data_IF_708087605461
#
_entry.id   IF_708087605461
#
_cell.length_a   1.000
_cell.length_b   1.000
_cell.length_c   1.000
_cell.angle_alpha   90.00
_cell.angle_beta   90.00
_cell.angle_gamma   90.00
#
_symmetry.space_group_name_H-M   'P 1'
#
loop_
_entity.id
_entity.type
_entity.pdbx_description
1 polymer ?
#
# COMPACT_ATOMS: atom_id res chain seq x y z
N UNK A 1 -2.71 17.59 61.48
CA UNK A 1 -1.72 18.37 61.49
C UNK A 1 -0.39 18.01 61.15
N UNK A 2 0.54 17.18 60.08
CA UNK A 2 0.57 17.74 58.54
C UNK A 2 1.61 16.43 58.15
N UNK A 3 1.37 16.26 57.18
CA UNK A 3 1.03 15.54 55.95
C UNK A 3 1.59 14.49 55.01
N UNK A 4 0.71 13.65 54.33
CA UNK A 4 1.45 12.92 53.38
C UNK A 4 1.86 13.38 52.47
N UNK A 5 3.01 13.58 51.65
CA UNK A 5 3.27 14.24 50.03
C UNK A 5 1.97 13.74 48.95
N UNK A 6 2.04 14.79 48.10
CA UNK A 6 1.03 14.41 46.67
C UNK A 6 1.59 13.35 45.86
N UNK A 7 0.37 12.89 45.68
CA UNK A 7 0.78 11.98 44.11
C UNK A 7 0.67 12.73 43.00
N UNK A 8 1.59 12.58 42.44
CA UNK A 8 2.00 13.51 41.36
C UNK A 8 1.10 12.75 40.19
N UNK A 9 0.38 13.26 39.93
CA UNK A 9 -0.73 12.95 38.52
C UNK A 9 0.21 12.95 37.55
N UNK A 10 0.40 11.73 37.00
CA UNK A 10 0.68 11.41 35.17
C UNK A 10 -0.33 12.41 34.08
N UNK A 11 0.37 12.90 33.86
CA UNK A 11 -0.88 13.51 32.85
C UNK A 11 -0.27 11.74 31.55
N UNK A 12 -1.44 11.40 31.60
CA UNK A 12 -1.74 10.43 30.52
C UNK A 12 -1.96 11.30 28.74
N UNK A 13 -0.83 11.75 28.20
CA UNK A 13 -1.07 12.14 26.70
C UNK A 13 -1.31 11.14 25.80
N UNK A 14 -2.19 11.46 25.31
CA UNK A 14 -3.69 10.21 24.40
C UNK A 14 -2.38 10.02 23.17
N UNK A 15 -1.84 9.07 22.78
CA UNK A 15 -0.56 9.11 21.50
C UNK A 15 -1.87 8.68 20.42
N UNK A 16 -2.19 9.52 19.93
CA UNK A 16 -3.60 8.93 19.11
C UNK A 16 -3.09 10.04 17.66
N UNK A 17 -2.41 8.90 16.71
CA UNK A 17 -2.43 9.63 15.40
C UNK A 17 -3.81 9.50 14.55
N UNK A 18 -4.69 11.19 14.56
CA UNK A 18 -5.78 11.47 14.01
C UNK A 18 -5.72 11.32 12.67
N UNK A 19 -6.10 10.83 12.24
CA UNK A 19 -6.70 10.93 11.02
C UNK A 19 -7.56 11.85 10.56
N UNK A 20 -6.76 13.41 9.85
CA UNK A 20 -7.31 14.65 9.75
C UNK A 20 -8.03 14.28 8.40
N UNK A 21 -9.19 14.14 8.48
CA UNK A 21 -10.43 14.15 7.34
C UNK A 21 -9.79 15.64 6.01
N UNK A 22 -9.51 15.30 4.96
CA UNK A 22 -9.45 16.22 4.17
C UNK A 22 -10.25 17.42 3.76
N UNK A 23 -9.88 18.86 3.97
CA UNK A 23 -10.93 19.47 3.63
C UNK A 23 -12.29 19.19 2.32
N UNK A 24 -13.33 19.38 2.15
CA UNK A 24 -14.33 19.36 0.91
C UNK A 24 -13.40 19.84 -0.26
N UNK A 25 -12.30 21.19 -0.40
CA UNK A 25 -12.09 21.49 -1.19
C UNK A 25 -10.59 21.03 -1.76
N UNK A 26 -9.77 20.52 -0.85
CA UNK A 26 -8.54 19.45 -1.39
C UNK A 26 -9.17 17.97 -1.42
N UNK A 27 -10.16 17.58 -1.36
CA UNK A 27 -11.12 16.55 -1.96
C UNK A 27 -11.11 16.54 -3.35
N UNK A 28 -11.78 17.91 -3.63
CA UNK A 28 -11.83 18.43 -4.81
C UNK A 28 -10.73 18.40 -6.28
N UNK A 29 -9.82 18.48 -5.38
CA UNK A 29 -8.57 18.89 -6.27
C UNK A 29 -7.69 17.51 -6.45
N UNK A 30 -8.17 16.53 -5.27
CA UNK A 30 -7.92 15.40 -5.10
C UNK A 30 -8.56 14.51 -6.19
N UNK A 31 -9.70 14.25 -6.74
CA UNK A 31 -10.28 14.34 -7.64
C UNK A 31 -10.18 14.52 -9.20
N UNK A 32 -9.75 15.83 -9.12
CA UNK A 32 -9.19 16.31 -10.73
C UNK A 32 -7.52 15.67 -10.94
N UNK A 33 -6.98 15.18 -10.06
CA UNK A 33 -5.62 14.56 -10.20
C UNK A 33 -5.48 13.21 -9.68
N UNK A 34 -6.76 12.46 -9.66
CA UNK A 34 -7.18 11.24 -9.26
C UNK A 34 -6.25 10.04 -10.02
N UNK A 35 -6.11 10.24 -11.63
CA UNK A 35 -5.00 9.20 -12.46
C UNK A 35 -3.64 9.18 -12.64
N UNK A 36 -3.27 8.64 -11.36
CA UNK A 36 -1.55 9.01 -11.83
C UNK A 36 -0.86 8.93 -13.37
N UNK A 37 -1.68 8.53 -14.00
CA UNK A 37 -1.26 8.55 -15.66
C UNK A 37 -1.64 10.06 -16.45
N UNK A 38 -2.64 10.79 -15.84
CA UNK A 38 -2.82 12.06 -16.21
C UNK A 38 -2.17 13.01 -15.85
N UNK A 39 -1.43 13.26 -14.79
CA UNK A 39 -0.50 14.81 -14.49
C UNK A 39 0.48 14.50 -14.75
N UNK A 40 1.16 15.36 -14.84
CA UNK A 40 2.16 16.13 -15.32
C UNK A 40 3.67 15.55 -14.69
N UNK A 41 3.80 14.67 -14.80
CA UNK A 41 5.31 13.75 -13.72
C UNK A 41 6.59 14.77 -13.57
N UNK A 42 7.06 15.98 -14.64
CA UNK A 42 7.82 16.72 -13.88
C UNK A 42 7.47 17.60 -12.79
N UNK A 43 6.14 17.99 -12.49
CA UNK A 43 5.29 18.60 -11.52
C UNK A 43 5.40 17.80 -10.29
N UNK A 44 5.32 16.40 -10.25
CA UNK A 44 5.25 16.07 -9.37
C UNK A 44 6.60 16.27 -8.06
N UNK A 45 6.84 15.99 -6.63
CA UNK A 45 7.35 15.82 -6.09
C UNK A 45 8.16 14.64 -6.17
N UNK A 46 9.64 14.65 -5.72
CA UNK A 46 10.61 13.36 -6.50
C UNK A 46 9.99 11.74 -6.09
N UNK A 47 9.19 11.75 -4.71
CA UNK A 47 8.84 10.75 -4.24
C UNK A 47 7.53 10.11 -5.16
N UNK A 48 6.88 11.33 -5.50
CA UNK A 48 5.47 10.93 -6.02
C UNK A 48 6.06 10.33 -7.61
N UNK A 49 6.78 10.94 -8.11
CA UNK A 49 7.47 10.68 -9.52
C UNK A 49 7.69 9.13 -9.38
N UNK A 50 8.28 8.53 -8.17
CA UNK A 50 9.11 7.73 -8.16
C UNK A 50 7.80 6.39 -8.08
N UNK A 51 6.79 7.09 -7.13
CA UNK A 51 5.79 6.29 -7.01
C UNK A 51 5.10 5.94 -8.38
N UNK A 52 5.28 6.69 -9.45
CA UNK A 52 4.03 6.31 -10.08
C UNK A 52 5.00 6.07 -11.37
N UNK A 53 6.31 5.86 -11.72
CA UNK A 53 6.86 4.88 -12.69
C UNK A 53 6.90 3.94 -12.21
N UNK A 54 6.39 3.56 -10.41
CA UNK A 54 6.46 1.98 -10.46
C UNK A 54 5.31 1.42 -10.45
N UNK A 55 4.06 2.56 -10.22
CA UNK A 55 2.67 2.19 -11.01
C UNK A 55 2.27 1.61 -12.14
N UNK A 56 3.17 2.89 -12.92
CA UNK A 56 3.22 2.02 -14.60
C UNK A 56 3.81 0.67 -14.68
N UNK A 57 4.78 0.06 -14.00
CA UNK A 57 5.28 -1.27 -14.09
C UNK A 57 4.12 -2.25 -13.86
N UNK A 58 3.21 -1.68 -13.12
CA UNK A 58 2.44 -2.57 -12.01
C UNK A 58 1.11 -2.09 -12.17
N UNK A 59 0.26 -1.49 -13.27
CA UNK A 59 -1.12 -1.65 -13.64
C UNK A 59 -2.11 -1.55 -12.82
N UNK A 60 -1.94 -2.63 -12.83
CA UNK A 60 -3.43 -3.79 -12.10
C UNK A 60 -3.02 -4.35 -10.87
N UNK A 61 -2.06 -3.86 -10.38
CA UNK A 61 -2.43 -4.69 -8.77
C UNK A 61 -2.20 -2.81 -7.65
N UNK A 62 -2.24 -2.88 -6.33
CA UNK A 62 -2.55 -2.19 -5.13
C UNK A 62 -0.94 -2.00 -4.75
N UNK A 63 -0.15 -0.61 -5.32
CA UNK A 63 1.04 -0.27 -5.31
C UNK A 63 1.24 0.18 -3.71
N UNK A 64 1.36 -0.63 -2.46
CA UNK A 64 1.56 0.15 -1.10
C UNK A 64 2.96 0.30 -0.99
N UNK A 65 3.13 1.59 -0.75
CA UNK A 65 4.43 2.83 -0.68
C UNK A 65 4.79 3.17 0.46
N UNK A 66 6.12 2.82 1.28
CA UNK A 66 6.16 2.76 2.20
C UNK A 66 7.02 4.35 2.93
N UNK A 67 5.92 4.94 3.80
CA UNK A 67 6.05 6.47 4.00
C UNK A 67 6.58 6.33 5.74
N UNK A 68 7.22 6.77 6.21
CA UNK A 68 7.52 6.34 8.26
C UNK A 68 6.72 4.93 8.06
N UNK A 69 6.18 5.16 9.45
CA UNK A 69 5.15 4.49 9.34
C UNK A 69 3.46 3.68 8.97
N UNK A 70 3.95 3.91 7.98
CA UNK A 70 2.54 3.84 7.49
C UNK A 70 3.25 3.06 5.91
N UNK A 71 2.30 2.57 5.08
CA UNK A 71 2.20 2.15 3.80
C UNK A 71 0.76 2.98 2.82
N UNK A 72 1.43 4.23 2.70
CA UNK A 72 0.64 4.54 1.57
C UNK A 72 0.12 4.47 0.39
N UNK A 73 -1.02 4.21 -0.19
CA UNK A 73 -1.43 4.58 -1.37
C UNK A 73 -2.15 5.52 -2.24
N UNK A 74 -1.63 5.76 -3.32
CA UNK A 74 -2.13 7.50 -4.04
C UNK A 74 -3.39 7.06 -5.38
N UNK A 75 -3.99 8.35 -5.50
CA UNK A 75 -4.17 8.35 -6.25
C UNK A 75 -5.34 7.12 -6.55
N UNK A 76 -5.36 6.27 -8.18
CA UNK A 76 -6.90 5.48 -7.91
C UNK A 76 -6.91 4.60 -7.35
N UNK A 77 -6.01 4.01 -6.74
CA UNK A 77 -5.32 3.13 -5.59
C UNK A 77 -5.96 3.41 -4.20
N UNK A 78 -5.49 4.33 -4.23
CA UNK A 78 -6.25 5.22 -2.90
C UNK A 78 -7.45 4.97 -2.72
N UNK A 79 -8.60 5.78 -3.59
CA UNK A 79 -9.76 5.36 -3.90
C UNK A 79 -10.14 4.40 -3.53
N UNK A 80 -9.45 3.30 -4.42
CA UNK A 80 -10.11 1.71 -4.53
C UNK A 80 -9.97 1.25 -2.93
N UNK A 81 -8.39 1.35 -2.45
CA UNK A 81 -8.15 0.94 -1.39
C UNK A 81 -8.93 1.41 0.16
N UNK A 82 -9.95 2.43 -0.09
CA UNK A 82 -10.67 3.28 0.79
C UNK A 82 -11.78 2.23 0.85
N UNK A 83 -12.47 2.22 -0.45
CA UNK A 83 -13.56 1.89 -0.70
C UNK A 83 -14.13 0.60 -0.24
N UNK A 84 -12.72 -0.37 -0.74
CA UNK A 84 -12.69 -1.52 -0.30
C UNK A 84 -12.27 -2.29 1.25
N UNK A 85 -11.47 -1.35 1.98
CA UNK A 85 -11.15 -1.48 3.17
C UNK A 85 -11.59 -0.93 4.43
N UNK A 86 -12.77 -0.16 3.46
CA UNK A 86 -13.42 0.88 4.46
C UNK A 86 -12.67 1.96 5.61
N UNK A 87 -11.38 2.54 4.77
CA UNK A 87 -10.51 3.11 5.13
C UNK A 87 -10.63 4.82 5.17
N UNK A 88 -10.06 5.86 5.74
CA UNK A 88 -10.32 7.41 5.74
C UNK A 88 -9.73 7.23 4.29
N UNK A 89 -10.40 7.66 3.18
CA UNK A 89 -9.83 8.39 2.18
C UNK A 89 -8.94 10.24 2.64
N UNK A 90 -8.06 10.29 2.03
CA UNK A 90 -7.29 11.82 2.62
C UNK A 90 -7.00 12.34 1.61
N UNK A 91 -6.18 12.68 1.25
CA UNK A 91 -5.12 14.04 0.01
C UNK A 91 -4.21 14.32 0.35
N UNK A 92 -3.11 14.04 -0.02
CA UNK A 92 -1.76 14.67 0.03
C UNK A 92 -0.91 15.64 -0.90
N UNK A 93 -0.59 16.35 -0.48
CA UNK A 93 0.16 16.79 -1.78
C UNK A 93 1.30 16.59 -2.45
N UNK A 94 1.27 16.89 -4.01
CA UNK A 94 1.78 15.81 -4.67
C UNK A 94 3.02 16.75 -5.33
N UNK A 95 2.92 18.38 -5.08
CA UNK A 95 3.83 19.27 -6.02
C UNK A 95 3.21 20.36 -6.19
N UNK A 96 3.93 21.61 -6.25
CA UNK A 96 3.23 22.73 -6.37
C UNK A 96 2.63 23.00 -8.16
N UNK A 97 3.14 22.29 -8.67
CA UNK A 97 2.04 22.43 -10.01
C UNK A 97 0.70 21.70 -10.51
N UNK A 98 0.95 20.29 -8.96
CA UNK A 98 -0.17 19.33 -9.27
C UNK A 98 -1.19 20.14 -8.51
N UNK A 99 -1.00 20.41 -6.88
CA UNK A 99 -1.63 20.42 -6.10
C UNK A 99 -1.50 18.74 -5.26
N UNK A 100 -3.23 18.54 -4.89
CA UNK A 100 -3.60 17.43 -3.91
C UNK A 100 -3.64 16.35 -4.52
N UNK A 101 -3.40 15.00 -4.32
CA UNK A 101 -4.20 13.49 -4.92
C UNK A 101 -4.41 12.91 -3.77
N UNK A 102 -5.81 12.03 -4.02
CA UNK A 102 -5.93 11.24 -2.96
C UNK A 102 -5.24 10.25 -2.64
N UNK A 103 -4.81 10.01 -1.18
CA UNK A 103 -4.54 9.19 -0.30
C UNK A 103 -4.98 8.50 0.73
N UNK A 104 -4.48 7.17 1.05
CA UNK A 104 -5.18 6.39 2.19
C UNK A 104 -3.94 5.36 2.63
N UNK A 105 -4.27 4.71 3.60
CA UNK A 105 -2.96 3.91 3.63
C UNK A 105 -3.20 3.00 5.19
N UNK A 106 -2.09 2.21 5.32
CA UNK A 106 -2.45 1.11 7.06
C UNK A 106 -1.16 1.40 7.22
N UNK A 107 -0.92 1.09 8.95
CA UNK A 107 0.21 0.97 9.42
C UNK A 107 0.89 -0.11 9.38
N UNK A 108 2.03 0.11 9.29
CA UNK A 108 3.41 -0.57 8.88
C UNK A 108 3.23 -2.04 9.82
N UNK A 109 2.90 -2.30 11.10
CA UNK A 109 2.53 -3.41 11.99
C UNK A 109 1.13 -3.91 11.36
N UNK A 110 0.32 -3.24 10.76
CA UNK A 110 -0.76 -4.18 10.28
C UNK A 110 -0.99 -4.34 8.76
N UNK A 111 -0.07 -4.25 7.95
CA UNK A 111 0.40 -4.63 6.58
C UNK A 111 -0.65 -6.01 6.29
N UNK A 112 0.30 -6.78 6.55
CA UNK A 112 -0.10 -8.18 6.83
C UNK A 112 -1.77 -8.61 7.15
N UNK A 113 -2.09 -8.28 8.16
CA UNK A 113 -3.41 -8.06 8.49
C UNK A 113 -4.58 -7.68 7.01
N UNK A 114 -3.96 -6.64 6.40
CA UNK A 114 -4.63 -5.78 5.18
C UNK A 114 -4.47 -6.21 3.64
N UNK A 115 -2.93 -6.59 3.86
CA UNK A 115 -2.62 -7.68 2.68
C UNK A 115 -3.30 -8.93 2.32
N UNK A 116 -3.62 -9.51 3.56
CA UNK A 116 -4.52 -11.09 3.22
C UNK A 116 -6.17 -10.78 2.90
N UNK A 117 -6.73 -9.77 3.58
CA UNK A 117 -7.99 -9.39 3.52
C UNK A 117 -7.98 -8.79 1.88
N UNK A 118 -7.39 -8.13 1.13
CA UNK A 118 -7.22 -7.51 0.22
C UNK A 118 -6.99 -9.00 -1.06
N UNK A 119 -6.04 -9.51 -0.76
CA UNK A 119 -5.78 -11.03 -1.60
C UNK A 119 -7.21 -11.82 -1.45
N UNK A 120 -7.58 -11.89 -0.65
CA UNK A 120 -8.93 -12.58 -0.32
C UNK A 120 -10.30 -11.83 -1.14
N UNK A 121 -10.22 -10.73 -1.39
CA UNK A 121 -10.86 -10.16 -2.59
C UNK A 121 -10.72 -9.62 -4.09
N UNK A 122 -9.23 -10.71 -4.06
CA UNK A 122 -8.76 -11.07 -5.22
C UNK A 122 -7.84 -9.51 -5.56
N UNK A 123 -7.20 -8.98 -5.22
CA UNK A 123 -6.09 -8.17 -5.29
C UNK A 123 -5.08 -8.45 -5.47
N UNK A 124 -4.07 -8.05 -6.82
CA UNK A 124 -2.62 -8.19 -6.27
C UNK A 124 -2.40 -6.63 -5.89
N UNK A 125 -0.86 -6.69 -5.48
CA UNK A 125 -0.68 -6.06 -4.60
C UNK A 125 1.00 -6.01 -4.27
N UNK A 126 1.25 -4.92 -4.63
CA UNK A 126 2.66 -4.39 -4.73
C UNK A 126 3.69 -3.98 -3.81
N UNK A 127 4.34 -4.07 -2.79
CA UNK A 127 4.74 -3.82 -1.49
C UNK A 127 6.59 -3.06 -2.23
N UNK A 128 6.14 -1.80 -1.83
CA UNK A 128 7.53 -1.09 -1.76
C UNK A 128 8.13 -0.33 -0.33
N UNK A 129 9.23 -0.82 -0.19
CA UNK A 129 9.89 -0.46 1.52
C UNK A 129 10.63 -0.20 1.17
N UNK A 130 11.15 0.55 2.18
CA UNK A 130 12.56 1.35 2.77
C UNK A 130 13.69 0.26 2.62
N UNK A 131 14.87 0.15 2.16
CA UNK A 131 15.76 -0.41 1.84
C UNK A 131 17.27 -0.19 2.08
N UNK A 132 17.13 0.80 2.82
CA UNK A 132 18.13 1.45 3.44
C UNK A 132 17.36 2.43 5.54
N UNK A 133 18.52 2.90 6.01
CA UNK A 133 17.70 3.93 7.29
C UNK A 133 17.35 4.95 6.73
N UNK A 134 16.14 5.35 7.42
CA UNK A 134 15.70 6.52 7.27
C UNK A 134 16.62 8.30 8.06
N UNK A 135 17.06 7.54 8.92
CA UNK A 135 18.01 8.38 9.51
C UNK A 135 19.14 9.09 9.08
N UNK A 136 19.91 7.74 8.44
CA UNK A 136 21.10 7.82 7.82
C UNK A 136 20.98 9.21 6.10
N UNK A 137 19.47 8.56 5.78
CA UNK A 137 19.03 9.18 4.28
C UNK A 137 18.94 10.49 4.46
N UNK A 138 18.61 10.63 6.00
CA UNK A 138 18.00 12.21 5.80
C UNK A 138 18.81 13.22 6.40
N UNK A 139 20.53 11.93 7.55
CA UNK A 139 21.54 13.44 7.75
C UNK A 139 22.00 13.35 6.30
N UNK A 140 22.26 12.80 5.55
CA UNK A 140 22.78 13.29 3.73
C UNK A 140 21.81 14.22 2.75
N UNK A 141 20.74 14.11 3.30
CA UNK A 141 19.91 15.61 2.95
C UNK A 141 19.63 14.70 1.69
N UNK A 142 19.12 13.07 1.43
CA UNK A 142 18.22 12.51 0.22
C UNK A 142 17.35 11.93 0.75
N UNK A 143 16.47 11.24 -0.19
CA UNK A 143 14.86 10.63 -0.53
C UNK A 143 15.33 9.05 0.75
N UNK A 144 15.19 9.10 1.00
CA UNK A 144 14.80 7.37 1.49
C UNK A 144 14.61 6.39 0.51
N UNK A 145 15.96 5.82 0.13
CA UNK A 145 15.65 4.41 -1.42
C UNK A 145 15.01 3.33 -1.26
N UNK A 146 14.01 3.14 -1.82
CA UNK A 146 12.86 2.26 -1.85
C UNK A 146 12.88 1.38 -2.63
N UNK A 147 12.52 -0.12 -2.84
CA UNK A 147 12.47 -0.74 -3.77
C UNK A 147 11.07 -2.02 -3.70
N UNK A 148 10.97 -2.11 -4.66
CA UNK A 148 9.95 -3.49 -4.60
C UNK A 148 10.32 -4.42 -3.73
N UNK A 149 9.60 -4.66 -2.43
CA UNK A 149 10.25 -5.85 -1.78
C UNK A 149 9.78 -7.48 -1.91
N UNK A 150 7.96 -7.10 -1.81
CA UNK A 150 7.01 -8.34 -2.10
C UNK A 150 5.98 -7.91 -3.47
N UNK A 151 5.62 -8.95 -4.28
CA UNK A 151 4.44 -9.06 -5.18
C UNK A 151 3.51 -10.08 -4.85
N UNK A 152 2.54 -9.80 -3.93
CA UNK A 152 1.31 -11.00 -3.68
C UNK A 152 0.12 -10.63 -4.62
N UNK A 153 -0.17 -12.19 -5.27
CA UNK A 153 -1.21 -11.84 -5.85
C UNK A 153 -1.93 -13.42 -5.23
N UNK A 154 -3.31 -13.52 -5.51
CA UNK A 154 -3.89 -14.52 -4.85
C UNK A 154 -3.44 -16.39 -5.04
N UNK A 155 -2.83 -16.37 -6.25
CA UNK A 155 -2.62 -17.66 -6.76
C UNK A 155 -1.32 -17.90 -6.22
N UNK A 156 -0.33 -17.15 -5.80
CA UNK A 156 1.15 -17.33 -5.51
C UNK A 156 1.24 -16.62 -3.68
N UNK A 157 0.52 -17.22 -3.10
CA UNK A 157 0.86 -16.76 -1.45
C UNK A 157 1.76 -18.29 -0.82
N UNK A 158 2.36 -17.88 -0.28
CA UNK A 158 3.50 -18.78 0.02
C UNK A 158 3.49 -18.55 2.14
N UNK A 159 2.98 -17.41 2.54
CA UNK A 159 3.16 -17.42 4.01
C UNK A 159 2.04 -18.11 4.33
N UNK A 160 2.19 -18.67 5.45
CA UNK A 160 1.65 -19.92 5.97
C UNK A 160 0.56 -18.44 6.81
N UNK A 161 0.39 -17.78 7.26
CA UNK A 161 0.23 -16.53 8.02
C UNK A 161 -1.18 -15.86 7.03
N UNK A 162 -1.40 -16.33 5.92
CA UNK A 162 -2.22 -15.88 4.79
C UNK A 162 -2.64 -16.46 4.07
N UNK A 163 -1.97 -18.06 4.23
CA UNK A 163 -2.69 -19.14 3.04
C UNK A 163 -4.11 -19.85 4.23
N UNK A 164 -5.02 -20.46 3.62
CA UNK A 164 -5.93 -21.20 4.89
C UNK A 164 -5.51 -22.72 4.34
N UNK A 165 -5.27 -23.59 5.67
CA UNK A 165 -4.38 -24.74 6.20
C UNK A 165 -5.37 -25.58 6.00
N UNK A 166 -6.74 -25.46 5.42
CA UNK A 166 -7.36 -26.45 4.95
C UNK A 166 -8.07 -26.76 3.52
N UNK A 167 -7.27 -25.54 2.51
CA UNK A 167 -7.42 -25.62 0.82
C UNK A 167 -6.17 -25.06 0.39
N UNK A 168 -6.24 -25.80 -0.92
CA UNK A 168 -5.04 -25.46 -1.81
C UNK A 168 -4.85 -24.04 -2.45
N UNK A 169 -4.11 -23.77 -2.73
CA UNK A 169 -3.84 -22.55 -3.38
C UNK A 169 -3.55 -22.33 -4.95
N UNK A 170 -4.25 -23.02 -5.78
CA UNK A 170 -3.59 -23.08 -7.31
C UNK A 170 -3.47 -21.73 -7.70
N UNK A 171 -2.74 -21.67 -8.35
CA UNK A 171 -2.34 -20.57 -9.63
C UNK A 171 -2.90 -21.40 -11.07
N UNK A 172 -3.29 -21.04 -11.94
CA UNK A 172 -3.54 -21.84 -13.14
C UNK A 172 -3.16 -20.96 -14.41
N UNK A 173 -3.14 -21.49 -15.20
CA UNK A 173 -2.71 -20.68 -17.11
C UNK A 173 -3.52 -21.53 -17.74
N UNK A 174 -3.94 -21.21 -18.84
CA UNK A 174 -4.76 -21.73 -20.12
C UNK A 174 -4.02 -20.93 -21.60
N UNK A 175 -4.01 -21.82 -22.04
CA UNK A 175 -3.64 -21.48 -23.56
C UNK A 175 -4.60 -21.95 -24.62
N UNK A 176 -5.15 -20.97 -25.50
CA UNK A 176 -6.01 -21.80 -26.60
C UNK A 176 -4.87 -21.27 -27.70
N UNK A 177 -4.75 -22.69 -28.81
CA UNK A 177 -4.27 -22.81 -29.68
C UNK A 177 -4.71 -23.37 -30.69
N UNK A 178 -5.52 -22.95 -31.63
CA UNK A 178 -6.26 -22.86 -32.65
C UNK A 178 -7.41 -24.16 -32.28
N UNK A 179 -7.63 -25.19 -32.52
CA UNK A 179 -8.72 -26.52 -31.81
C UNK A 179 -7.84 -27.22 -30.86
N UNK A 180 -6.85 -26.52 -30.06
CA UNK A 180 -5.91 -27.08 -29.02
C UNK A 180 -6.32 -26.49 -27.91
N UNK A 181 -5.84 -26.70 -27.31
CA UNK A 181 -5.66 -26.00 -25.52
C UNK A 181 -4.93 -26.91 -24.39
N UNK A 182 -4.29 -26.39 -23.71
CA UNK A 182 -3.64 -26.41 -22.38
C UNK A 182 -3.85 -25.69 -21.11
N UNK A 183 -3.70 -26.61 -20.77
CA UNK A 183 -3.59 -26.13 -19.12
C UNK A 183 -2.77 -26.67 -17.92
N UNK A 184 -2.01 -25.55 -17.50
CA UNK A 184 -0.80 -25.67 -16.48
C UNK A 184 -1.75 -25.33 -15.24
N UNK A 185 -1.55 -25.65 -14.14
CA UNK A 185 -1.59 -25.24 -12.19
C UNK A 185 -0.96 -25.68 -11.67
N UNK A 186 -0.21 -25.00 -10.96
CA UNK A 186 0.72 -25.34 -9.76
C UNK A 186 -0.30 -24.59 -8.11
N UNK A 187 -0.09 -25.86 -7.14
CA UNK A 187 0.16 -24.61 -5.66
C UNK A 187 1.82 -24.80 -5.67
N UNK A 188 2.19 -23.11 -5.53
CA UNK A 188 3.29 -22.53 -5.00
C UNK A 188 3.78 -23.30 -3.56
N UNK A 189 2.90 -23.23 -2.79
CA UNK A 189 2.96 -23.55 -1.56
C UNK A 189 3.17 -25.10 -1.26
N UNK A 190 3.14 -26.04 -1.96
CA UNK A 190 3.04 -27.46 -1.76
C UNK A 190 4.24 -27.91 -3.12
N UNK A 191 4.55 -26.93 -4.10
CA UNK A 191 5.13 -27.46 -4.89
C UNK A 191 4.96 -28.54 -6.30
N UNK A 192 3.28 -28.80 -5.56
CA UNK A 192 2.59 -29.14 -6.95
C UNK A 192 2.92 -28.52 -7.91
N UNK A 193 2.91 -29.68 -9.40
CA UNK A 193 2.46 -29.05 -10.66
C UNK A 193 1.81 -30.11 -11.89
N UNK A 194 1.04 -29.54 -12.26
CA UNK A 194 0.14 -30.31 -13.13
C UNK A 194 -0.06 -29.64 -14.61
N UNK A 195 -0.34 -30.55 -15.90
CA UNK A 195 -0.39 -29.91 -16.98
C UNK A 195 -0.81 -30.73 -18.10
#
# INVERSE_FOLDING_TARGET
MTGYPNASTHSDEPNGGTSIRATAAAMRVAAENADHRTVDRQKLTPMMQHFAELKDQYPHAILLYRVGDFYETFFQDARRLSEELELVLTSKDAGKGIGRVYMTGVPHHALDRYCTMLVEKGFAIVICDQVEDAAVAAKEGRQVRREITKILTPGTLTDEGMLNARRNNFLAAVVIAGNHWGLAYSDISTGEFFT
#
